data_IF_151248338170
#
_entry.id   IF_151248338170
#
_cell.length_a   1.000
_cell.length_b   1.000
_cell.length_c   1.000
_cell.angle_alpha   90.00
_cell.angle_beta   90.00
_cell.angle_gamma   90.00
#
_symmetry.space_group_name_H-M   'P 1'
#
loop_
_entity.id
_entity.type
_entity.pdbx_description
1 polymer ?
#
# COMPACT_ATOMS: atom_id res chain seq x y z
N UNK A 1 34.17 -75.35 11.13
CA UNK A 1 34.54 -73.92 11.22
C UNK A 1 33.31 -73.59 10.21
N UNK A 2 32.63 -72.15 10.79
CA UNK A 2 31.99 -71.65 10.18
C UNK A 2 32.00 -69.91 10.80
N UNK A 3 32.97 -69.84 9.84
CA UNK A 3 33.20 -67.97 10.17
C UNK A 3 31.77 -66.94 9.78
N UNK A 4 31.55 -66.14 10.95
CA UNK A 4 30.39 -65.34 10.97
C UNK A 4 31.15 -64.20 10.50
N UNK A 5 30.52 -63.11 8.88
CA UNK A 5 30.59 -62.01 9.08
C UNK A 5 30.13 -61.35 9.24
N UNK A 6 30.17 -60.32 10.49
CA UNK A 6 29.53 -58.83 11.18
C UNK A 6 29.41 -57.68 10.07
N UNK A 7 28.04 -57.54 9.49
CA UNK A 7 28.16 -56.11 8.57
C UNK A 7 27.51 -55.31 9.66
N UNK A 8 28.86 -54.03 9.71
CA UNK A 8 28.53 -52.95 10.28
C UNK A 8 28.08 -52.05 9.30
N UNK A 9 26.80 -51.95 9.62
CA UNK A 9 25.98 -50.59 8.94
C UNK A 9 26.50 -49.53 9.79
N UNK A 10 27.19 -48.39 8.72
CA UNK A 10 27.17 -47.52 9.24
C UNK A 10 26.10 -46.19 8.99
N UNK A 11 25.39 -45.91 9.63
CA UNK A 11 24.32 -44.70 9.44
C UNK A 11 24.37 -43.75 9.79
N UNK A 12 24.90 -42.71 8.15
CA UNK A 12 25.06 -41.11 8.22
C UNK A 12 24.26 -40.94 8.55
N UNK A 13 23.69 -40.22 9.72
CA UNK A 13 22.54 -39.51 9.87
C UNK A 13 23.05 -37.69 9.47
N UNK A 14 22.57 -37.18 8.08
CA UNK A 14 23.17 -35.98 7.49
C UNK A 14 22.24 -35.36 8.83
N UNK A 15 23.18 -34.04 9.28
CA UNK A 15 22.48 -33.33 9.90
C UNK A 15 22.18 -31.85 8.96
N UNK A 16 20.99 -31.83 8.47
CA UNK A 16 20.52 -30.51 7.71
C UNK A 16 21.27 -29.71 8.45
N UNK A 17 22.26 -28.50 8.37
CA UNK A 17 22.63 -27.58 8.73
C UNK A 17 21.05 -26.86 8.47
N UNK A 18 19.82 -25.90 9.25
CA UNK A 18 19.42 -25.27 9.39
C UNK A 18 19.65 -24.01 9.71
N UNK A 19 20.19 -23.62 8.33
CA UNK A 19 21.05 -22.04 8.01
C UNK A 19 19.59 -21.44 8.09
N UNK A 20 19.94 -20.53 9.63
CA UNK A 20 18.83 -19.23 10.44
C UNK A 20 19.18 -18.00 9.10
N UNK A 21 18.51 -17.52 8.18
CA UNK A 21 18.45 -16.50 7.56
C UNK A 21 19.06 -15.34 8.87
N UNK A 22 19.84 -14.81 8.31
CA UNK A 22 20.02 -13.40 9.60
C UNK A 22 18.91 -12.33 9.55
N UNK A 23 18.43 -12.01 10.45
CA UNK A 23 17.33 -11.20 10.80
C UNK A 23 17.52 -10.03 9.70
N UNK A 24 16.52 -9.06 9.01
CA UNK A 24 16.38 -8.81 7.95
C UNK A 24 16.79 -7.20 8.81
N UNK A 25 18.07 -6.68 8.10
CA UNK A 25 18.42 -5.46 8.33
C UNK A 25 18.09 -4.39 7.21
N UNK A 26 17.20 -3.32 8.24
CA UNK A 26 16.51 -2.29 7.53
C UNK A 26 17.80 -1.15 7.93
N UNK A 27 18.54 -0.26 6.62
CA UNK A 27 18.92 0.85 6.83
C UNK A 27 18.36 1.92 7.77
N UNK A 28 19.00 2.85 8.39
CA UNK A 28 18.59 3.72 9.19
C UNK A 28 17.34 4.99 8.13
N UNK A 29 16.61 5.45 8.57
CA UNK A 29 15.43 6.04 7.86
C UNK A 29 15.94 6.98 7.49
N UNK A 30 15.61 7.70 6.04
CA UNK A 30 15.88 8.73 5.56
C UNK A 30 15.23 9.51 4.89
N UNK A 31 15.04 11.07 4.82
CA UNK A 31 14.07 12.18 4.03
C UNK A 31 14.52 11.82 2.66
N UNK A 32 13.46 11.91 2.48
CA UNK A 32 13.46 11.85 0.78
C UNK A 32 12.60 12.52 0.03
N UNK A 33 11.67 13.92 0.67
CA UNK A 33 10.63 15.14 0.07
C UNK A 33 11.64 16.05 0.44
N UNK A 34 11.10 16.96 0.02
CA UNK A 34 11.43 18.46 0.23
C UNK A 34 11.73 18.60 1.83
N UNK A 35 12.55 19.51 2.01
CA UNK A 35 13.11 19.91 2.90
C UNK A 35 11.60 20.90 3.31
N UNK A 36 11.06 21.50 3.02
CA UNK A 36 9.52 22.81 3.25
C UNK A 36 8.45 22.24 3.30
N UNK A 37 7.28 22.64 3.59
CA UNK A 37 6.30 22.53 3.62
C UNK A 37 6.01 21.00 4.34
N UNK A 38 4.29 20.43 3.98
CA UNK A 38 3.98 19.11 4.12
C UNK A 38 3.73 18.10 3.66
N UNK A 39 3.94 17.18 3.67
CA UNK A 39 3.78 15.83 3.03
C UNK A 39 3.78 14.35 3.50
N UNK A 40 3.00 13.81 3.22
CA UNK A 40 2.13 12.37 3.50
C UNK A 40 2.05 11.80 2.36
N UNK A 41 1.16 10.48 2.58
CA UNK A 41 0.73 9.68 1.62
C UNK A 41 1.44 8.91 0.52
N UNK A 42 2.89 8.56 0.50
CA UNK A 42 3.53 8.30 -0.59
C UNK A 42 3.65 7.13 -0.96
N UNK A 43 3.40 6.96 -2.65
CA UNK A 43 3.98 5.39 -3.09
C UNK A 43 4.85 5.71 -3.69
N UNK A 44 5.38 3.52 -3.90
CA UNK A 44 6.63 3.62 -4.21
C UNK A 44 6.93 2.57 -5.22
N UNK A 45 7.45 2.43 -6.28
CA UNK A 45 7.53 1.36 -7.02
C UNK A 45 9.16 1.01 -7.48
N UNK A 46 9.32 0.09 -7.98
CA UNK A 46 10.73 -0.34 -8.41
C UNK A 46 10.46 -0.39 -10.03
N UNK A 47 11.50 -0.59 -10.72
CA UNK A 47 11.49 -1.01 -11.68
C UNK A 47 12.89 -2.39 -12.30
N UNK A 48 13.00 -2.85 -12.98
CA UNK A 48 14.03 -4.20 -13.57
C UNK A 48 15.49 -3.58 -13.60
N UNK A 49 15.73 -2.09 -13.51
CA UNK A 49 17.12 -1.36 -13.53
C UNK A 49 17.82 -1.23 -11.99
N UNK A 50 16.74 -1.18 -11.09
CA UNK A 50 17.05 -1.04 -9.67
C UNK A 50 17.07 0.81 -9.36
N UNK A 51 16.13 0.85 -10.16
CA UNK A 51 15.27 2.37 -10.02
C UNK A 51 14.22 2.44 -9.36
N UNK A 52 14.19 3.47 -8.16
CA UNK A 52 13.08 3.26 -7.45
C UNK A 52 12.60 4.96 -7.60
N UNK A 53 11.48 5.09 -7.51
CA UNK A 53 10.85 6.22 -8.16
C UNK A 53 9.40 5.97 -6.67
N UNK A 54 9.28 7.41 -5.60
CA UNK A 54 8.64 7.79 -5.07
C UNK A 54 7.88 8.61 -5.20
N UNK A 55 6.49 8.98 -5.29
CA UNK A 55 5.73 9.77 -5.32
C UNK A 55 4.69 10.28 -4.85
N UNK A 56 4.61 11.40 -3.98
CA UNK A 56 3.81 12.07 -3.31
C UNK A 56 2.69 13.71 -3.11
N UNK A 57 2.34 13.60 -2.82
CA UNK A 57 1.64 15.00 -2.76
C UNK A 57 2.16 16.02 -1.77
N UNK A 58 2.76 17.15 -2.03
CA UNK A 58 3.21 18.29 -1.23
C UNK A 58 2.33 19.33 -1.39
N UNK A 59 2.15 19.82 0.16
CA UNK A 59 1.30 21.07 0.73
C UNK A 59 2.64 22.43 0.81
N UNK A 60 3.12 22.32 -0.18
CA UNK A 60 3.88 23.81 0.31
C UNK A 60 3.96 24.39 -1.42
N UNK A 61 4.86 25.78 -1.04
CA UNK A 61 5.28 26.06 -2.34
C UNK A 61 6.45 25.01 -2.78
N UNK A 62 6.44 24.70 -4.36
CA UNK A 62 7.68 24.59 -4.42
C UNK A 62 8.31 25.20 -5.22
N UNK A 63 9.93 25.32 -4.94
CA UNK A 63 10.88 26.07 -5.77
C UNK A 63 10.83 25.93 -7.52
N UNK A 64 10.88 27.36 -7.99
CA UNK A 64 11.22 27.76 -9.17
C UNK A 64 9.33 27.30 -10.36
N UNK A 65 8.47 26.69 -9.15
CA UNK A 65 6.65 26.49 -9.85
C UNK A 65 5.88 27.60 -9.60
N UNK A 66 6.04 28.21 -10.77
CA UNK A 66 4.77 29.92 -10.44
C UNK A 66 3.31 29.28 -10.62
N UNK A 67 2.98 27.81 -11.46
CA UNK A 67 1.75 27.28 -11.64
C UNK A 67 1.49 26.27 -11.09
N UNK A 68 2.02 26.46 -9.75
CA UNK A 68 2.24 25.06 -8.84
C UNK A 68 0.96 25.26 -8.04
N UNK A 69 -0.31 24.58 -7.71
CA UNK A 69 -1.20 24.64 -6.90
C UNK A 69 -0.84 23.75 -5.99
N UNK A 70 -1.29 24.00 -4.09
CA UNK A 70 -0.89 23.09 -3.50
C UNK A 70 -2.46 22.28 -3.04
N UNK A 71 -2.17 21.02 -2.72
CA UNK A 71 -1.09 20.74 -2.93
C UNK A 71 -0.62 19.94 -4.87
N UNK A 72 0.83 19.80 -5.03
CA UNK A 72 1.06 19.36 -6.06
C UNK A 72 1.99 18.22 -6.03
N UNK A 73 1.62 16.98 -7.10
CA UNK A 73 2.67 15.92 -7.05
C UNK A 73 3.93 16.02 -7.61
N UNK A 74 4.85 15.52 -6.98
CA UNK A 74 6.12 15.56 -6.70
C UNK A 74 6.55 14.00 -6.97
N UNK A 75 7.50 13.78 -7.64
CA UNK A 75 8.41 12.23 -8.05
C UNK A 75 9.55 12.56 -7.43
N UNK A 76 9.79 11.76 -6.73
CA UNK A 76 11.65 11.51 -6.43
C UNK A 76 12.12 10.20 -7.33
N UNK A 77 13.09 10.30 -7.37
CA UNK A 77 13.76 9.17 -8.03
C UNK A 77 15.38 8.68 -7.33
N UNK A 78 15.57 7.08 -7.16
CA UNK A 78 17.06 6.85 -6.82
C UNK A 78 17.35 6.17 -7.96
N UNK A 79 18.85 6.44 -8.42
CA UNK A 79 19.01 5.47 -9.44
C UNK A 79 19.69 4.50 -8.92
N UNK A 80 20.42 4.04 -7.54
CA UNK A 80 21.40 3.34 -6.69
C UNK A 80 20.13 2.64 -5.84
N UNK A 81 19.39 1.93 -5.76
CA UNK A 81 18.49 1.26 -5.08
C UNK A 81 18.35 1.51 -3.61
N UNK A 82 17.95 3.83 -3.83
CA UNK A 82 17.27 3.94 -2.62
C UNK A 82 18.74 4.68 -1.63
N UNK A 83 19.71 4.53 -1.97
CA UNK A 83 21.20 5.37 -1.20
C UNK A 83 21.38 6.54 -1.60
N UNK A 84 20.92 7.00 -1.95
CA UNK A 84 20.80 8.65 -3.24
C UNK A 84 19.41 9.17 -3.27
N UNK A 85 19.25 10.41 -3.67
CA UNK A 85 17.64 10.67 -4.00
C UNK A 85 18.14 11.70 -5.26
N UNK A 86 17.38 11.79 -5.85
CA UNK A 86 17.41 13.01 -6.93
C UNK A 86 16.58 14.17 -6.04
N UNK A 87 16.42 15.60 -7.10
CA UNK A 87 15.27 16.20 -6.91
C UNK A 87 14.22 16.12 -7.07
N UNK A 88 13.60 16.42 -6.33
CA UNK A 88 11.67 15.97 -6.76
C UNK A 88 11.50 16.77 -7.49
N UNK A 89 10.56 15.88 -8.48
CA UNK A 89 10.36 16.70 -9.54
C UNK A 89 8.95 17.01 -9.78
N UNK A 90 8.30 18.23 -10.42
CA UNK A 90 6.89 18.28 -10.38
C UNK A 90 6.70 17.44 -11.68
N UNK A 91 5.29 16.41 -11.65
CA UNK A 91 4.44 15.69 -12.14
C UNK A 91 4.02 16.28 -13.55
N UNK A 92 3.09 17.53 -12.97
CA UNK A 92 2.25 18.14 -13.92
C UNK A 92 2.07 19.64 -13.43
N UNK A 93 2.88 20.65 -14.02
CA UNK A 93 2.69 22.19 -13.70
C UNK A 93 0.84 22.37 -13.74
N UNK A 94 0.19 22.67 -13.11
CA UNK A 94 -1.62 23.21 -13.13
C UNK A 94 -2.29 23.79 -12.07
N UNK A 95 -2.87 24.93 -12.02
CA UNK A 95 -3.46 25.16 -11.30
C UNK A 95 -4.31 24.77 -10.58
N UNK A 96 -4.46 23.35 -10.35
CA UNK A 96 -5.11 22.67 -9.49
C UNK A 96 -4.68 21.85 -8.29
N UNK A 97 -5.09 21.66 -7.33
CA UNK A 97 -4.41 20.70 -6.03
C UNK A 97 -4.78 19.60 -6.96
N UNK A 98 -3.67 18.64 -6.34
CA UNK A 98 -3.30 17.15 -6.70
C UNK A 98 -3.15 16.60 -4.95
N UNK A 99 -3.81 15.03 -5.38
CA UNK A 99 -4.75 14.60 -4.35
C UNK A 99 -3.96 12.65 -5.03
N UNK A 100 -3.91 11.71 -3.15
CA UNK A 100 -3.83 10.72 -3.16
C UNK A 100 -3.10 9.68 -4.62
N UNK A 101 -1.63 9.91 -4.28
CA UNK A 101 -0.80 9.25 -5.57
C UNK A 101 -1.13 8.07 -5.04
N UNK A 102 -0.40 7.43 -6.46
CA UNK A 102 -0.55 5.81 -7.07
C UNK A 102 0.94 5.70 -7.97
N UNK A 103 1.62 4.95 -7.87
CA UNK A 103 2.71 4.81 -8.81
C UNK A 103 2.85 3.00 -8.91
N UNK A 104 2.88 2.54 -10.16
CA UNK A 104 3.31 1.06 -10.72
C UNK A 104 4.18 1.00 -11.53
N UNK A 105 5.19 0.25 -11.56
CA UNK A 105 5.65 -0.67 -12.97
C UNK A 105 5.29 -1.91 -13.00
N UNK A 106 5.04 -1.66 -14.50
CA UNK A 106 4.31 -2.78 -14.97
C UNK A 106 5.24 -4.02 -14.86
N UNK A 107 4.88 -4.74 -14.18
CA UNK A 107 5.39 -5.90 -14.18
C UNK A 107 5.79 -7.29 -14.91
N UNK A 108 5.54 -7.20 -16.11
CA UNK A 108 5.47 -7.35 -17.68
C UNK A 108 6.68 -7.50 -18.81
N UNK A 109 6.97 -5.97 -18.37
CA UNK A 109 8.34 -5.40 -18.96
C UNK A 109 9.44 -5.09 -17.78
N UNK A 110 9.06 -4.85 -16.90
CA UNK A 110 9.85 -3.84 -15.15
C UNK A 110 10.27 -2.61 -15.82
N UNK A 111 9.82 -1.88 -16.73
CA UNK A 111 10.19 -0.74 -17.14
C UNK A 111 9.19 0.26 -17.54
N UNK A 112 7.99 -0.03 -17.96
CA UNK A 112 6.89 1.07 -18.56
C UNK A 112 6.20 1.44 -16.88
N UNK A 113 6.47 3.02 -16.65
CA UNK A 113 5.78 2.86 -15.24
C UNK A 113 4.83 4.03 -15.52
N UNK A 114 3.41 3.99 -14.80
CA UNK A 114 2.49 4.39 -14.87
C UNK A 114 1.67 5.28 -12.99
N UNK A 115 1.69 6.19 -13.34
CA UNK A 115 1.17 7.10 -12.13
C UNK A 115 0.16 7.52 -11.87
N UNK A 116 -0.87 7.77 -10.93
CA UNK A 116 -1.81 8.01 -11.25
C UNK A 116 -2.59 8.93 -9.80
N UNK A 117 -3.12 10.05 -9.90
CA UNK A 117 -3.97 11.07 -8.94
C UNK A 117 -4.91 11.21 -9.07
N UNK A 118 -5.78 12.16 -7.74
CA UNK A 118 -6.35 13.23 -8.45
C UNK A 118 -6.50 14.47 -8.37
N UNK A 119 -6.76 15.18 -9.14
CA UNK A 119 -6.80 16.79 -9.88
C UNK A 119 -8.19 17.35 -9.31
N UNK A 120 -8.12 18.60 -9.97
CA UNK A 120 -9.35 19.59 -9.99
C UNK A 120 -11.04 19.54 -8.66
N UNK A 121 -9.86 19.46 -7.67
CA UNK A 121 -10.99 19.57 -6.29
C UNK A 121 -11.54 18.02 -6.26
N UNK A 122 -10.24 17.05 -6.69
CA UNK A 122 -10.44 15.40 -6.71
C UNK A 122 -12.05 15.11 -7.92
N UNK A 123 -12.17 15.81 -8.72
CA UNK A 123 -13.20 15.46 -9.76
C UNK A 123 -12.69 14.72 -11.02
N UNK A 124 -11.32 14.52 -10.90
CA UNK A 124 -10.94 14.08 -12.24
C UNK A 124 -9.55 13.05 -11.85
N UNK A 125 -9.01 12.28 -12.00
CA UNK A 125 -8.20 11.04 -11.70
C UNK A 125 -7.69 11.45 -13.38
N UNK A 126 -5.76 11.49 -12.91
CA UNK A 126 -5.18 11.78 -14.25
C UNK A 126 -4.43 10.21 -13.85
N UNK A 127 -3.90 9.93 -15.20
CA UNK A 127 -3.44 8.85 -15.43
C UNK A 127 -1.75 9.29 -16.30
N UNK A 128 -0.19 9.29 -15.79
CA UNK A 128 0.76 9.73 -16.23
C UNK A 128 1.43 7.96 -16.81
N UNK A 129 2.04 8.21 -17.77
CA UNK A 129 2.89 7.04 -18.34
C UNK A 129 3.77 7.37 -18.78
N UNK A 130 5.05 6.64 -18.42
CA UNK A 130 6.39 6.68 -18.83
C UNK A 130 6.92 5.28 -19.74
N UNK A 131 7.72 5.42 -20.52
CA UNK A 131 8.14 4.25 -21.00
C UNK A 131 9.91 4.30 -21.23
N UNK A 132 10.27 5.73 -20.62
CA UNK A 132 11.50 5.92 -20.46
C UNK A 132 12.15 6.11 -19.41
N UNK A 133 12.15 5.26 -18.28
CA UNK A 133 12.46 5.25 -16.87
C UNK A 133 12.14 6.73 -16.06
N UNK A 134 11.34 6.99 -16.90
CA UNK A 134 10.33 8.43 -16.06
C UNK A 134 11.05 10.01 -17.05
N UNK A 135 11.87 9.58 -17.66
CA UNK A 135 12.25 10.97 -18.24
C UNK A 135 11.44 11.49 -18.70
N UNK A 136 10.22 10.91 -19.60
CA UNK A 136 9.01 11.75 -20.30
C UNK A 136 8.08 11.13 -19.67
N UNK A 137 7.23 12.23 -19.50
CA UNK A 137 5.75 11.44 -19.59
C UNK A 137 4.33 11.75 -20.27
N UNK A 138 3.51 10.55 -20.40
CA UNK A 138 2.38 10.71 -21.63
C UNK A 138 1.23 11.06 -20.20
N UNK A 139 -0.33 12.16 -20.94
CA UNK A 139 -0.87 12.28 -19.61
C UNK A 139 -2.44 11.62 -20.42
N UNK A 140 -2.76 11.18 -19.23
CA UNK A 140 -4.57 10.59 -19.96
C UNK A 140 -5.01 11.07 -18.67
N UNK A 141 -6.48 11.36 -19.87
CA UNK A 141 -7.62 11.50 -18.30
C UNK A 141 -8.25 10.28 -18.33
N UNK A 142 -8.24 10.11 -16.85
CA UNK A 142 -8.97 8.60 -16.96
C UNK A 142 -10.60 8.47 -16.73
N UNK A 143 -10.96 9.14 -15.56
CA UNK A 143 -12.41 9.88 -15.43
C UNK A 143 -12.41 11.00 -15.10
N UNK A 144 -13.94 11.64 -15.69
CA UNK A 144 -13.95 13.01 -15.00
C UNK A 144 -15.48 12.63 -13.97
N UNK A 145 -15.61 13.23 -12.81
CA UNK A 145 -16.51 13.03 -12.09
C UNK A 145 -17.54 14.58 -11.62
N UNK A 146 -18.70 14.36 -11.83
CA UNK A 146 -19.51 15.41 -11.02
C UNK A 146 -19.63 15.60 -9.95
N UNK A 147 -18.89 14.81 -9.59
CA UNK A 147 -18.85 15.02 -7.51
C UNK A 147 -17.41 14.37 -7.26
N UNK A 148 -16.97 14.64 -6.29
CA UNK A 148 -15.51 14.27 -5.78
C UNK A 148 -15.60 12.75 -5.67
N UNK A 149 -14.01 12.44 -6.39
CA UNK A 149 -14.10 11.16 -6.71
C UNK A 149 -12.51 11.06 -5.27
N UNK A 150 -12.45 9.87 -4.92
CA UNK A 150 -11.34 9.44 -3.76
C UNK A 150 -10.41 8.48 -3.72
N UNK A 151 -9.46 8.07 -3.32
CA UNK A 151 -8.83 6.86 -3.49
C UNK A 151 -8.46 6.15 -4.51
N UNK A 152 -7.62 6.63 -5.60
CA UNK A 152 -7.46 6.29 -6.89
C UNK A 152 -6.69 5.08 -6.20
N UNK A 153 -6.68 3.65 -7.09
CA UNK A 153 -5.99 2.56 -6.81
C UNK A 153 -5.70 1.81 -8.29
N UNK A 154 -4.55 1.67 -8.42
CA UNK A 154 -3.33 1.25 -9.84
C UNK A 154 -2.82 -0.25 -9.34
N UNK A 155 -3.64 -0.81 -10.80
CA UNK A 155 -3.06 -2.16 -10.95
C UNK A 155 -2.57 -2.34 -12.61
N UNK A 156 -1.33 -2.98 -12.95
CA UNK A 156 -1.15 -2.70 -14.32
C UNK A 156 0.00 -4.01 -14.79
N UNK A 157 -0.64 -4.37 -16.28
CA UNK A 157 0.00 -5.66 -16.45
C UNK A 157 0.22 -5.64 -17.88
N UNK A 158 1.05 -5.36 -18.83
CA UNK A 158 1.20 -4.99 -20.33
C UNK A 158 0.08 -4.32 -20.61
N UNK A 159 -0.84 -4.72 -21.49
CA UNK A 159 -1.93 -3.55 -22.34
C UNK A 159 -2.95 -3.06 -21.11
N UNK A 160 -3.19 -4.19 -20.28
CA UNK A 160 -4.11 -3.97 -19.25
C UNK A 160 -4.06 -2.76 -18.31
N UNK A 161 -4.84 -1.58 -18.00
CA UNK A 161 -4.61 -0.36 -16.76
C UNK A 161 -5.93 -0.83 -16.61
N UNK A 162 -5.75 -0.82 -15.12
CA UNK A 162 -6.81 -0.41 -14.34
C UNK A 162 -6.56 0.40 -12.96
N UNK A 163 -7.64 1.50 -12.94
CA UNK A 163 -7.49 2.63 -12.22
C UNK A 163 -8.92 2.59 -11.46
N UNK A 164 -8.86 2.03 -10.23
CA UNK A 164 -10.21 2.09 -9.46
C UNK A 164 -10.24 3.16 -8.68
N UNK A 165 -11.61 3.73 -8.16
CA UNK A 165 -11.77 4.71 -7.12
C UNK A 165 -12.64 4.97 -7.05
N UNK A 166 -13.19 4.94 -5.65
CA UNK A 166 -14.13 6.08 -4.89
C UNK A 166 -15.13 6.86 -5.35
N UNK A 167 -16.57 6.84 -5.93
CA UNK A 167 -17.36 7.77 -6.86
C UNK A 167 -18.07 7.74 -5.71
N UNK A 168 -18.83 8.82 -4.12
CA UNK A 168 -19.22 8.82 -3.37
C UNK A 168 -19.10 7.17 -2.71
N UNK A 169 -20.19 6.84 -2.38
CA UNK A 169 -20.50 5.49 -1.64
C UNK A 169 -19.92 4.03 -2.11
N UNK A 170 -19.50 4.37 -3.26
CA UNK A 170 -19.80 2.96 -4.23
C UNK A 170 -18.02 3.30 -5.26
N UNK A 171 -17.74 1.46 -4.94
CA UNK A 171 -16.02 1.47 -5.99
C UNK A 171 -16.91 0.96 -7.46
N UNK A 172 -15.81 1.71 -8.26
CA UNK A 172 -15.67 2.23 -9.58
C UNK A 172 -13.93 1.81 -10.17
N UNK A 173 -14.23 1.27 -10.96
CA UNK A 173 -12.82 0.66 -11.67
C UNK A 173 -13.42 1.92 -12.92
N UNK A 174 -12.54 2.07 -14.06
CA UNK A 174 -11.45 2.68 -15.25
C UNK A 174 -10.51 1.24 -15.80
N UNK A 175 -11.26 0.43 -16.56
CA UNK A 175 -10.36 -0.11 -17.37
C UNK A 175 -9.84 -0.06 -18.30
N UNK A 176 -9.12 -0.15 -19.41
CA UNK A 176 -7.99 0.03 -20.52
C UNK A 176 -7.50 -1.01 -21.21
N UNK A 177 -7.48 -1.66 -21.93
CA UNK A 177 -7.19 -2.68 -22.73
C UNK A 177 -5.71 -2.13 -24.13
N UNK A 178 -5.58 -0.85 -23.87
CA UNK A 178 -5.04 -0.19 -24.64
C UNK A 178 -3.23 0.41 -24.04
N UNK A 179 -3.39 0.17 -22.82
CA UNK A 179 -2.16 0.63 -22.39
C UNK A 179 -2.10 2.05 -21.53
N UNK A 180 -3.22 2.26 -21.70
CA UNK A 180 -3.99 3.52 -20.72
C UNK A 180 -4.28 5.18 -21.54
N UNK A 181 -4.99 4.28 -22.88
CA UNK A 181 -4.70 5.18 -23.89
C UNK A 181 -6.53 5.89 -23.73
N UNK A 182 -7.17 4.78 -23.49
CA UNK A 182 -8.49 4.96 -23.72
C UNK A 182 -9.03 4.00 -22.41
N UNK A 183 -10.07 4.88 -21.73
CA UNK A 183 -10.80 3.54 -20.43
C UNK A 183 -12.01 3.58 -20.82
N UNK A 184 -12.74 2.63 -20.08
CA UNK A 184 -14.13 2.30 -19.73
C UNK A 184 -14.46 2.05 -18.79
N UNK A 185 -15.15 3.32 -17.22
CA UNK A 185 -15.45 2.78 -16.16
C UNK A 185 -16.58 1.98 -15.85
N UNK A 186 -16.61 1.39 -14.95
CA UNK A 186 -17.47 0.07 -14.41
C UNK A 186 -17.80 0.52 -13.08
N UNK A 187 -18.65 0.32 -12.55
CA UNK A 187 -19.42 0.21 -10.79
C UNK A 187 -19.13 -1.25 -10.67
N UNK A 188 -18.36 -1.41 -9.32
CA UNK A 188 -17.87 -2.98 -8.94
C UNK A 188 -18.61 -3.26 -7.92
N UNK A 189 -19.03 -2.23 -6.67
CA UNK A 189 -19.96 -2.95 -6.21
C UNK A 189 -21.36 -2.60 -5.90
N UNK A 190 -21.84 -3.46 -7.17
CA UNK A 190 -23.19 -2.64 -7.61
C UNK A 190 -24.46 -3.50 -6.71
N UNK A 191 -24.17 -4.92 -6.15
CA UNK A 191 -24.75 -5.87 -5.26
C UNK A 191 -24.93 -5.28 -3.72
N UNK A 192 -23.53 -4.68 -3.31
CA UNK A 192 -23.62 -4.11 -1.73
C UNK A 192 -24.15 -2.78 -1.64
N UNK A 193 -24.95 -2.17 -0.79
CA UNK A 193 -25.32 -0.60 -1.27
C UNK A 193 -24.98 -0.57 0.29
N UNK A 194 -23.66 -0.46 0.29
CA UNK A 194 -22.59 0.51 2.12
C UNK A 194 -23.42 1.32 2.27
N UNK A 195 -22.62 1.80 3.53
CA UNK A 195 -23.40 3.37 3.94
C UNK A 195 -22.16 4.28 3.11
N UNK A 196 -20.75 3.23 3.17
CA UNK A 196 -19.82 3.93 2.71
C UNK A 196 -18.71 2.85 2.40
N UNK A 197 -18.10 3.10 0.93
CA UNK A 197 -16.96 2.17 0.71
C UNK A 197 -15.43 3.06 0.43
N UNK A 198 -14.93 2.19 1.29
CA UNK A 198 -13.13 2.67 0.79
C UNK A 198 -12.30 1.85 0.09
N UNK A 199 -11.87 1.93 -0.78
CA UNK A 199 -11.20 0.90 -1.93
C UNK A 199 -9.88 1.08 -0.90
N UNK A 200 -9.16 0.00 -1.28
CA UNK A 200 -8.05 -0.39 -0.69
C UNK A 200 -6.97 -0.75 -1.21
N UNK A 201 -6.95 -1.22 -2.47
CA UNK A 201 -6.21 -1.87 -3.54
C UNK A 201 -6.83 -2.45 -4.74
N UNK A 202 -5.49 -2.38 -5.91
CA UNK A 202 -5.92 -2.82 -6.69
C UNK A 202 -4.49 -4.07 -7.46
N UNK A 203 -4.81 -5.42 -7.49
CA UNK A 203 -3.18 -6.30 -8.61
C UNK A 203 -3.94 -6.87 -9.56
N UNK A 204 -3.10 -7.06 -10.39
CA UNK A 204 -3.31 -8.33 -11.62
C UNK A 204 -2.32 -9.45 -11.20
N UNK A 205 -2.81 -10.42 -11.56
CA UNK A 205 -2.09 -11.94 -11.84
C UNK A 205 -1.28 -11.81 -12.56
N UNK A 206 -0.58 -12.93 -12.82
CA UNK A 206 -0.10 -13.29 -13.92
C UNK A 206 -0.66 -13.83 -15.09
N UNK A 207 -1.91 -14.85 -14.79
CA UNK A 207 -3.02 -14.83 -16.14
C UNK A 207 -3.49 -13.60 -16.42
N UNK A 208 -3.48 -12.27 -16.14
CA UNK A 208 -3.99 -11.09 -16.73
C UNK A 208 -5.34 -11.18 -15.48
N UNK A 209 -5.67 -11.75 -14.79
CA UNK A 209 -7.31 -11.30 -13.96
C UNK A 209 -7.20 -10.34 -13.18
N UNK A 210 -7.57 -8.92 -12.92
CA UNK A 210 -7.45 -8.04 -11.75
C UNK A 210 -8.29 -8.07 -10.81
N UNK A 211 -7.78 -7.60 -9.84
CA UNK A 211 -8.38 -7.85 -8.77
C UNK A 211 -8.36 -6.38 -7.87
N UNK A 212 -9.70 -6.14 -7.10
CA UNK A 212 -10.20 -5.11 -5.94
C UNK A 212 -10.24 -5.03 -5.03
N UNK A 213 -9.76 -4.58 -3.74
CA UNK A 213 -9.91 -4.84 -2.45
C UNK A 213 -10.86 -3.02 -2.12
N UNK A 214 -11.93 -3.64 -1.11
CA UNK A 214 -11.90 -2.33 -0.27
C UNK A 214 -13.11 -2.98 1.35
N UNK A 215 -12.71 -1.71 2.19
CA UNK A 215 -13.98 -2.18 2.92
C UNK A 215 -15.12 -1.15 2.99
N UNK A 216 -16.25 -2.27 3.39
CA UNK A 216 -17.56 -1.26 2.66
C UNK A 216 -18.33 -1.43 4.46
N UNK A 217 -18.27 0.28 4.66
CA UNK A 217 -19.04 0.26 5.82
C UNK A 217 -20.59 0.53 6.13
N UNK A 218 -20.76 0.29 7.25
CA UNK A 218 -22.36 0.38 7.52
C UNK A 218 -23.13 1.23 7.62
N UNK A 219 -22.40 2.12 7.69
CA UNK A 219 -23.28 3.49 8.27
C UNK A 219 -22.87 5.01 6.97
N UNK A 220 -23.71 5.61 6.55
CA UNK A 220 -23.28 6.34 5.23
C UNK A 220 -22.73 7.73 6.06
N UNK A 221 -21.86 8.35 4.99
CA UNK A 221 -21.24 10.02 5.44
C UNK A 221 -19.55 9.73 5.38
N UNK A 222 -19.36 8.51 5.86
CA UNK A 222 -17.62 7.98 6.13
C UNK A 222 -17.89 6.98 6.52
N UNK A 223 -16.31 6.50 6.59
CA UNK A 223 -15.73 5.46 7.39
C UNK A 223 -15.73 4.77 8.99
N UNK A 224 -17.00 4.38 8.99
CA UNK A 224 -18.18 4.44 10.26
C UNK A 224 -19.06 2.90 10.56
N UNK A 225 -19.39 2.56 11.21
CA UNK A 225 -19.68 1.65 11.98
C UNK A 225 -19.33 -0.03 11.36
N UNK A 226 -19.86 -0.94 11.86
CA UNK A 226 -19.14 -2.25 11.29
C UNK A 226 -18.78 -2.72 9.58
N UNK A 227 -17.98 -3.40 9.63
CA UNK A 227 -17.34 -2.81 8.02
C UNK A 227 -17.19 -4.73 7.52
N UNK A 228 -17.66 -5.14 6.23
CA UNK A 228 -17.33 -5.95 5.37
C UNK A 228 -16.27 -5.86 4.60
N UNK A 229 -15.05 -6.37 4.52
CA UNK A 229 -14.23 -6.09 3.91
C UNK A 229 -14.27 -7.17 2.65
N UNK A 230 -14.40 -6.91 1.61
CA UNK A 230 -14.18 -7.48 -0.01
C UNK A 230 -13.04 -7.65 -0.92
N UNK A 231 -12.61 -8.50 -2.13
CA UNK A 231 -12.24 -8.97 -3.09
C UNK A 231 -12.85 -9.26 -4.15
N UNK A 232 -13.08 -8.66 -5.21
CA UNK A 232 -13.29 -8.74 -6.51
C UNK A 232 -12.28 -9.04 -7.38
N UNK A 233 -12.89 -9.92 -8.30
CA UNK A 233 -12.50 -10.93 -9.62
C UNK A 233 -12.77 -10.03 -11.04
N UNK A 234 -12.20 -9.27 -11.85
CA UNK A 234 -12.44 -9.40 -13.06
C UNK A 234 -11.63 -10.64 -14.51
N UNK A 235 -11.71 -11.54 -14.78
CA UNK A 235 -11.52 -12.30 -15.80
C UNK A 235 -11.35 -11.74 -17.28
N UNK A 236 -11.99 -10.60 -17.43
CA UNK A 236 -12.33 -10.51 -18.73
C UNK A 236 -12.32 -8.98 -19.07
N UNK A 237 -11.01 -8.40 -18.54
CA UNK A 237 -10.41 -7.21 -18.61
C UNK A 237 -11.48 -6.33 -18.28
N UNK A 238 -11.96 -6.47 -17.42
CA UNK A 238 -12.45 -5.34 -16.33
C UNK A 238 -14.18 -5.36 -17.29
N UNK A 239 -14.45 -6.21 -17.41
CA UNK A 239 -15.92 -5.69 -18.08
C UNK A 239 -16.96 -6.26 -16.97
N UNK A 240 -17.01 -7.47 -16.28
CA UNK A 240 -17.62 -7.64 -15.06
C UNK A 240 -16.51 -8.40 -14.18
N UNK A 241 -17.30 -7.93 -13.00
CA UNK A 241 -16.64 -8.44 -11.51
C UNK A 241 -17.59 -8.94 -10.64
N UNK A 242 -16.84 -10.24 -9.98
CA UNK A 242 -17.32 -11.25 -8.64
C UNK A 242 -16.67 -11.35 -7.39
N UNK A 243 -17.53 -10.22 -6.55
CA UNK A 243 -16.90 -10.24 -5.41
C UNK A 243 -17.11 -11.07 -4.24
N UNK A 244 -16.29 -11.87 -3.39
CA UNK A 244 -16.30 -12.45 -2.14
C UNK A 244 -16.04 -11.53 -1.12
N UNK A 245 -16.62 -11.66 0.02
CA UNK A 245 -16.28 -11.48 1.51
C UNK A 245 -15.03 -12.02 1.75
N UNK A 246 -14.56 -11.01 2.09
CA UNK A 246 -12.91 -11.72 2.70
C UNK A 246 -13.31 -11.91 4.36
N UNK A 247 -13.81 -10.69 4.94
CA UNK A 247 -13.76 -10.69 6.64
C UNK A 247 -14.54 -10.00 6.66
N UNK A 248 -14.56 -9.40 7.90
CA UNK A 248 -15.68 -8.67 8.82
C UNK A 248 -14.88 -7.93 10.19
N UNK A 249 -14.90 -6.76 10.13
CA UNK A 249 -14.59 -5.98 11.62
C UNK A 249 -15.86 -5.20 12.33
N UNK A 250 -15.68 -5.44 13.20
CA UNK A 250 -16.31 -4.44 14.36
C UNK A 250 -15.89 -2.75 14.13
N UNK A 251 -16.86 -2.04 14.51
CA UNK A 251 -16.39 -0.56 14.09
C UNK A 251 -14.97 -0.42 15.10
N UNK A 252 -14.18 1.17 14.54
CA UNK A 252 -13.22 1.11 14.75
C UNK A 252 -12.93 2.02 16.04
N UNK A 253 -12.00 2.28 16.64
CA UNK A 253 -12.41 3.52 17.76
C UNK A 253 -12.22 4.67 17.13
N UNK A 254 -12.97 5.71 17.77
CA UNK A 254 -12.55 7.11 17.11
C UNK A 254 -11.46 7.72 17.45
N UNK A 255 -11.13 8.47 16.71
CA UNK A 255 -9.97 8.94 16.51
C UNK A 255 -10.17 10.47 17.55
N UNK A 256 -8.61 10.31 18.86
CA UNK A 256 -8.84 11.29 19.87
C UNK A 256 -9.10 12.47 19.59
N UNK A 257 -8.96 12.91 18.41
CA UNK A 257 -8.93 14.25 18.00
C UNK A 257 -9.70 14.84 16.89
N UNK A 258 -10.65 16.01 16.95
CA UNK A 258 -11.58 16.13 16.25
C UNK A 258 -11.85 16.04 14.44
N UNK A 259 -10.49 16.39 13.97
CA UNK A 259 -10.17 16.38 12.96
C UNK A 259 -9.54 15.05 12.02
N UNK A 260 -9.61 13.96 12.68
CA UNK A 260 -8.60 12.74 12.28
C UNK A 260 -9.69 11.80 11.88
N UNK A 261 -11.02 11.88 12.69
CA UNK A 261 -12.27 10.68 12.06
C UNK A 261 -12.33 9.51 12.38
N UNK A 262 -12.95 8.71 11.93
CA UNK A 262 -12.87 7.43 12.09
C UNK A 262 -12.44 6.47 11.12
N UNK A 263 -12.24 7.43 9.61
CA UNK A 263 -11.53 6.93 8.81
C UNK A 263 -10.44 6.34 8.87
N UNK A 264 -9.48 7.17 9.50
CA UNK A 264 -8.34 6.98 9.45
C UNK A 264 -7.92 5.40 10.37
N UNK A 265 -8.11 5.41 11.26
CA UNK A 265 -8.24 3.98 12.41
C UNK A 265 -9.70 2.76 11.71
N UNK A 266 -10.19 3.17 10.64
CA UNK A 266 -11.22 2.57 10.41
C UNK A 266 -10.43 1.19 9.29
N UNK A 267 -11.17 -0.11 9.45
CA UNK A 267 -10.41 -1.26 8.63
C UNK A 267 -10.29 -0.67 6.92
N UNK A 268 -9.31 -1.29 6.49
CA UNK A 268 -8.43 -0.95 5.44
C UNK A 268 -7.97 -2.09 4.79
N UNK A 269 -7.87 -2.75 3.85
CA UNK A 269 -6.99 -3.74 3.04
C UNK A 269 -6.36 -3.72 1.97
N UNK A 270 -5.29 -3.95 1.90
CA UNK A 270 -3.91 -4.20 0.74
C UNK A 270 -4.12 -5.16 0.22
N UNK A 271 -3.80 -5.54 -1.18
CA UNK A 271 -3.99 -6.94 -1.47
C UNK A 271 -2.60 -6.79 -2.76
N UNK A 272 -2.18 -7.55 -3.04
CA UNK A 272 -0.88 -8.05 -3.75
C UNK A 272 -1.11 -9.22 -4.53
N UNK A 273 -0.31 -9.75 -5.70
CA UNK A 273 -0.43 -11.21 -6.19
C UNK A 273 1.17 -11.27 -6.58
N UNK A 274 1.56 -12.51 -6.39
CA UNK A 274 2.79 -13.32 -6.09
C UNK A 274 3.44 -13.11 -8.03
N UNK A 275 4.21 -13.95 -8.57
CA UNK A 275 4.87 -14.73 -9.23
C UNK A 275 4.37 -15.48 -10.18
N UNK A 276 3.11 -16.44 -8.98
CA UNK A 276 2.81 -18.15 -9.05
C UNK A 276 1.33 -17.51 -9.38
N UNK A 277 0.64 -16.15 -9.29
CA UNK A 277 -0.57 -15.69 -9.10
C UNK A 277 -1.69 -16.08 -7.71
N UNK A 278 -0.59 -16.63 -6.47
CA UNK A 278 -1.51 -16.22 -5.28
C UNK A 278 -1.01 -14.97 -5.04
N UNK A 279 -2.69 -15.12 -4.26
CA UNK A 279 -3.58 -13.75 -3.96
C UNK A 279 -2.79 -13.74 -2.21
N UNK A 280 -2.47 -12.12 -1.86
CA UNK A 280 -2.58 -12.09 -0.50
C UNK A 280 -2.94 -10.77 0.11
N UNK A 281 -3.78 -11.19 1.31
CA UNK A 281 -4.34 -9.53 1.62
C UNK A 281 -3.87 -9.65 2.56
N UNK A 282 -3.74 -8.43 3.00
CA UNK A 282 -3.34 -7.39 4.50
C UNK A 282 -4.33 -6.55 4.73
N UNK A 283 -4.65 -6.50 6.27
CA UNK A 283 -5.72 -5.98 6.70
C UNK A 283 -5.93 -5.46 8.50
N UNK A 284 -6.63 -4.33 8.58
CA UNK A 284 -6.70 -4.29 10.25
C UNK A 284 -8.10 -4.19 10.52
N UNK A 285 -8.47 -5.21 11.58
CA UNK A 285 -9.57 -5.60 11.60
C UNK A 285 -9.91 -5.21 13.24
N UNK A 286 -11.24 -5.37 14.08
CA UNK A 286 -11.37 -4.75 15.54
C UNK A 286 -12.55 -5.94 15.43
N UNK A 287 -12.44 -6.93 16.79
CA UNK A 287 -13.32 -7.96 17.21
C UNK A 287 -14.30 -6.81 18.06
N UNK A 288 -14.39 -6.40 18.27
CA UNK A 288 -15.16 -5.32 19.57
C UNK A 288 -15.54 -3.85 19.16
N UNK A 289 -17.11 -3.42 19.18
CA UNK A 289 -17.10 -2.36 18.62
C UNK A 289 -16.34 -0.79 19.57
N UNK A 290 -16.14 0.11 18.68
CA UNK A 290 -14.90 1.17 19.65
C UNK A 290 -13.37 0.43 19.89
N UNK A 291 -13.11 -1.09 20.11
CA UNK A 291 -11.90 -1.66 20.28
C UNK A 291 -10.89 -1.36 19.26
N UNK A 292 -9.64 -2.06 19.58
CA UNK A 292 -8.70 -1.61 19.05
C UNK A 292 -8.97 -2.82 17.67
N UNK A 293 -8.00 -1.48 16.86
CA UNK A 293 -7.97 -2.91 15.41
C UNK A 293 -6.41 -3.59 15.50
N UNK A 294 -6.27 -4.99 14.67
CA UNK A 294 -5.04 -5.71 14.88
C UNK A 294 -5.16 -6.18 13.28
N UNK A 295 -3.95 -6.47 13.17
CA UNK A 295 -3.44 -6.63 11.98
C UNK A 295 -3.69 -8.11 11.64
N UNK A 296 -4.53 -8.66 10.18
CA UNK A 296 -4.48 -9.70 9.79
C UNK A 296 -3.98 -9.62 8.50
N UNK A 297 -3.91 -11.48 8.26
CA UNK A 297 -3.22 -11.48 6.71
C UNK A 297 -3.76 -12.97 6.16
N UNK A 298 -4.13 -12.94 5.13
CA UNK A 298 -4.45 -14.54 4.72
C UNK A 298 -4.55 -14.44 2.82
N UNK A 299 -4.29 -15.86 2.69
CA UNK A 299 -3.59 -15.59 0.68
C UNK A 299 -4.86 -16.52 0.65
N UNK A 300 -4.66 -16.76 -0.92
CA UNK A 300 -5.72 -17.16 -2.00
C UNK A 300 -5.07 -17.79 -3.09
N UNK A 301 -4.89 -19.19 -3.65
CA UNK A 301 -4.28 -20.09 -4.18
C UNK A 301 -5.27 -20.27 -5.88
N UNK A 302 -6.68 -19.70 -5.61
CA UNK A 302 -7.41 -20.02 -6.86
C UNK A 302 -8.21 -18.69 -6.87
N UNK A 303 -7.42 -17.42 -7.28
CA UNK A 303 -7.60 -16.44 -7.74
C UNK A 303 -9.28 -15.67 -6.55
N UNK A 304 -9.16 -16.03 -5.66
CA UNK A 304 -10.15 -15.00 -4.15
C UNK A 304 -10.95 -15.41 -4.51
N UNK A 305 -11.23 -17.01 -4.55
CA UNK A 305 -12.57 -17.62 -4.71
C UNK A 305 -12.44 -18.01 -2.75
N UNK A 306 -11.82 -18.91 -2.91
CA UNK A 306 -11.46 -18.82 -1.37
C UNK A 306 -10.05 -18.60 -0.55
N UNK A 307 -10.65 -18.02 0.44
CA UNK A 307 -9.04 -17.32 1.30
C UNK A 307 -8.97 -18.70 2.77
N UNK A 308 -7.82 -18.64 2.73
CA UNK A 308 -7.51 -19.27 4.25
C UNK A 308 -8.04 -18.07 5.18
N UNK A 309 -7.64 -19.39 6.43
CA UNK A 309 -8.45 -18.76 7.82
C UNK A 309 -7.47 -17.59 7.99
N UNK A 310 -7.78 -16.46 8.36
CA UNK A 310 -6.77 -15.85 8.63
C UNK A 310 -6.09 -15.34 10.12
N UNK A 311 -4.73 -15.12 10.05
CA UNK A 311 -3.88 -15.05 10.95
C UNK A 311 -3.32 -13.68 11.34
N UNK A 312 -3.01 -13.28 12.42
CA UNK A 312 -2.49 -11.85 13.28
C UNK A 312 -0.99 -12.00 12.97
N UNK A 313 -0.17 -11.33 12.69
CA UNK A 313 0.76 -11.25 11.89
C UNK A 313 1.99 -9.93 12.92
N UNK A 314 1.01 -9.49 13.34
CA UNK A 314 2.05 -8.40 14.48
C UNK A 314 2.37 -8.87 15.83
N UNK A 315 3.38 -8.73 16.52
CA UNK A 315 3.54 -9.39 18.16
C UNK A 315 3.03 -8.42 19.00
N UNK A 316 2.83 -7.35 18.90
CA UNK A 316 1.95 -6.03 19.64
C UNK A 316 1.17 -7.10 20.47
N UNK A 317 1.28 -6.59 21.91
CA UNK A 317 -0.01 -7.26 22.53
C UNK A 317 -1.44 -6.64 22.54
N UNK A 318 -2.65 -7.84 23.07
CA UNK A 318 -4.23 -7.09 22.72
C UNK A 318 -4.11 -6.01 23.50
N UNK A 319 -5.01 -5.17 22.70
CA UNK A 319 -5.46 -3.48 23.03
C UNK A 319 -4.51 -2.82 22.31
N UNK A 320 -3.28 -2.82 21.40
CA UNK A 320 -2.36 -2.21 20.46
C UNK A 320 -3.33 -1.71 19.73
N UNK A 321 -3.28 -0.49 19.52
CA UNK A 321 -4.49 -0.17 18.05
C UNK A 321 -3.26 -0.33 16.57
N UNK A 322 -3.59 -0.78 15.29
CA UNK A 322 -2.99 -1.32 14.04
C UNK A 322 -4.03 -0.54 13.13
N UNK A 323 -3.40 0.00 11.98
CA UNK A 323 -3.80 0.76 11.21
C UNK A 323 -2.58 0.92 9.97
N UNK A 324 -2.99 1.05 8.51
CA UNK A 324 -2.10 1.19 7.71
C UNK A 324 -2.05 0.09 6.72
N UNK A 325 -2.22 -1.06 6.91
CA UNK A 325 -1.85 -1.78 6.04
C UNK A 325 -1.25 -1.99 4.41
N UNK A 326 0.10 -2.44 4.25
CA UNK A 326 0.96 -2.20 3.26
C UNK A 326 1.32 -3.69 2.96
N UNK A 327 1.20 -4.07 1.37
CA UNK A 327 2.02 -5.87 1.30
C UNK A 327 2.35 -5.65 -0.07
N UNK A 328 3.40 -6.09 -0.47
CA UNK A 328 3.79 -6.85 -1.70
C UNK A 328 4.18 -7.96 -1.81
N UNK A 329 4.42 -8.49 -2.96
CA UNK A 329 4.86 -9.77 -3.09
C UNK A 329 5.64 -9.71 -4.12
N UNK A 330 6.78 -10.65 -4.29
CA UNK A 330 8.05 -10.79 -5.40
C UNK A 330 7.89 -12.24 -5.87
N UNK A 331 8.45 -13.06 -6.13
CA UNK A 331 8.18 -14.37 -6.37
C UNK A 331 7.77 -15.39 -5.47
N UNK A 332 7.37 -16.49 -5.75
CA UNK A 332 6.00 -17.45 -5.53
C UNK A 332 6.63 -18.08 -3.77
N UNK A 333 5.68 -17.19 -2.91
CA UNK A 333 5.64 -17.14 -1.92
C UNK A 333 6.59 -16.11 -0.67
N UNK A 334 7.13 -15.32 -1.54
CA UNK A 334 8.03 -14.03 -1.28
C UNK A 334 6.72 -12.81 -0.71
N UNK A 335 6.56 -13.03 0.06
CA UNK A 335 5.71 -11.46 0.62
C UNK A 335 5.86 -10.77 1.73
N UNK A 336 5.32 -9.55 1.58
CA UNK A 336 6.54 -8.43 2.58
C UNK A 336 5.47 -7.53 3.35
N UNK A 337 5.19 -7.86 4.60
CA UNK A 337 3.99 -6.89 5.08
C UNK A 337 4.55 -5.38 5.74
N UNK A 338 3.82 -4.47 5.87
CA UNK A 338 4.07 -3.76 7.02
C UNK A 338 3.08 -3.35 7.22
N UNK A 339 3.27 -2.28 8.23
CA UNK A 339 1.72 -1.52 8.91
C UNK A 339 2.47 -0.30 9.74
N UNK A 340 1.37 0.75 11.02
CA UNK A 340 1.89 1.17 11.71
C UNK A 340 0.99 0.68 12.98
N UNK A 341 1.49 0.81 14.30
CA UNK A 341 0.60 0.79 15.15
C UNK A 341 1.11 1.82 16.41
N UNK A 342 0.63 2.04 17.76
CA UNK A 342 0.59 2.54 18.96
C UNK A 342 1.29 1.80 20.03
N UNK A 343 2.09 0.82 19.58
CA UNK A 343 2.61 0.14 20.95
C UNK A 343 3.87 0.96 21.48
N UNK A 344 4.46 1.59 21.35
CA UNK A 344 5.17 2.33 21.61
C UNK A 344 4.57 3.72 22.62
N UNK A 345 3.31 3.69 22.62
CA UNK A 345 2.51 5.10 23.54
C UNK A 345 3.02 4.83 24.74
N UNK A 346 2.83 5.91 25.51
CA UNK A 346 3.08 6.05 26.83
C UNK A 346 2.65 7.71 27.59
N UNK A 347 1.62 7.32 28.25
CA UNK A 347 0.69 8.43 29.12
C UNK A 347 -0.29 9.04 28.24
N UNK A 348 -0.52 10.01 27.91
CA UNK A 348 -1.42 10.51 27.35
C UNK A 348 -1.02 11.10 25.40
N UNK A 349 0.13 10.12 25.17
CA UNK A 349 1.07 10.63 24.35
C UNK A 349 0.77 9.48 23.12
N UNK A 350 0.10 9.56 21.80
CA UNK A 350 0.17 8.34 21.25
C UNK A 350 1.14 8.38 19.77
N UNK A 351 2.21 7.05 19.94
CA UNK A 351 3.44 7.12 18.89
C UNK A 351 2.82 6.14 18.02
N UNK A 352 3.22 6.29 17.14
CA UNK A 352 2.61 5.48 15.88
C UNK A 352 4.19 5.12 15.47
N UNK A 353 4.25 3.96 15.34
CA UNK A 353 5.55 3.45 14.02
C UNK A 353 5.45 2.46 13.18
N UNK A 354 6.45 2.54 12.48
CA UNK A 354 6.24 1.61 11.48
C UNK A 354 6.94 0.21 11.64
N UNK A 355 6.14 -1.25 11.21
CA UNK A 355 6.95 -2.22 11.67
C UNK A 355 6.58 -3.09 10.32
N UNK A 356 7.66 -4.01 10.38
CA UNK A 356 7.90 -5.17 8.97
C UNK A 356 8.09 -6.41 9.25
N UNK A 357 7.66 -7.65 8.57
CA UNK A 357 7.51 -8.60 8.45
C UNK A 357 8.02 -9.16 6.97
N UNK A 358 8.47 -10.27 6.79
CA UNK A 358 8.46 -11.21 5.53
C UNK A 358 8.70 -12.95 5.41
N UNK A 359 8.00 -12.88 4.93
CA UNK A 359 7.87 -14.26 4.99
C UNK A 359 8.12 -15.04 3.65
N UNK A 360 8.87 -16.17 3.13
CA UNK A 360 9.56 -16.67 2.03
C UNK A 360 8.70 -17.99 1.54
N UNK A 361 7.41 -18.31 2.29
CA UNK A 361 6.32 -19.34 1.72
C UNK A 361 4.87 -19.15 2.08
N UNK A 362 4.68 -18.15 1.48
CA UNK A 362 3.64 -17.62 1.34
C UNK A 362 2.42 -17.11 2.48
N UNK A 363 3.17 -17.23 3.80
CA UNK A 363 2.49 -16.31 4.83
C UNK A 363 2.23 -17.65 5.82
N UNK A 364 3.02 -18.85 5.52
CA UNK A 364 2.78 -20.03 6.61
C UNK A 364 4.14 -20.05 7.68
N UNK A 365 5.04 -19.18 7.69
CA UNK A 365 5.76 -18.97 8.48
C UNK A 365 6.67 -17.20 7.69
N UNK A 366 6.66 -16.42 9.45
CA UNK A 366 6.57 -15.15 9.53
C UNK A 366 7.98 -15.09 10.27
N UNK A 367 9.24 -14.15 9.68
CA UNK A 367 10.64 -14.00 9.72
C UNK A 367 10.08 -13.01 11.53
N UNK A 368 10.99 -12.29 11.67
CA UNK A 368 11.20 -11.43 13.13
C UNK A 368 10.34 -10.40 12.48
N UNK A 369 9.88 -9.62 13.56
CA UNK A 369 8.95 -8.18 13.21
C UNK A 369 10.18 -7.17 13.40
N UNK A 370 10.21 -6.20 12.82
CA UNK A 370 11.21 -5.19 12.66
C UNK A 370 10.27 -3.14 12.85
N UNK A 371 10.72 -2.98 13.86
CA UNK A 371 10.38 -1.71 13.97
C UNK A 371 11.75 -0.70 12.76
N UNK A 372 10.76 -0.37 11.70
CA UNK A 372 11.49 0.30 10.62
C UNK A 372 11.72 2.07 11.03
N UNK A 373 10.75 2.49 11.10
CA UNK A 373 10.86 3.93 11.64
C UNK A 373 11.32 4.22 13.67
N UNK A 374 12.02 5.04 13.17
CA UNK A 374 13.29 5.91 14.30
C UNK A 374 12.53 6.72 15.02
N UNK A 375 11.75 7.77 14.39
CA UNK A 375 10.92 8.62 15.25
C UNK A 375 9.40 8.29 15.53
N UNK A 376 9.28 8.78 16.91
CA UNK A 376 8.31 8.58 17.49
C UNK A 376 7.92 10.25 18.16
N UNK A 377 6.96 10.55 17.95
CA UNK A 377 5.67 10.66 17.71
C UNK A 377 6.02 11.89 16.41
N UNK A 378 5.13 11.87 15.97
CA UNK A 378 4.55 13.06 14.32
C UNK A 378 3.35 13.07 15.07
N UNK A 379 2.48 12.86 15.52
CA UNK A 379 0.72 12.63 15.26
C UNK A 379 0.37 14.16 15.87
N UNK A 380 1.05 15.10 16.87
CA UNK A 380 0.42 16.52 17.58
C UNK A 380 0.82 17.65 16.97
N UNK A 381 2.03 17.34 15.82
CA UNK A 381 2.27 19.06 15.10
C UNK A 381 1.26 19.39 14.32
N UNK A 382 0.42 18.91 13.22
CA UNK A 382 -0.69 19.20 12.39
C UNK A 382 -1.72 19.59 12.81
N UNK A 383 -1.20 20.87 13.66
CA UNK A 383 -2.10 21.79 13.86
C UNK A 383 -2.98 22.89 13.15
N UNK A 384 -3.61 23.49 13.38
CA UNK A 384 -4.51 24.42 12.73
C UNK A 384 -4.38 24.91 11.18
N UNK A 385 -3.71 24.20 10.76
CA UNK A 385 -3.79 24.47 9.04
C UNK A 385 -3.24 23.37 8.33
N UNK A 386 -3.98 22.06 9.13
CA UNK A 386 -3.18 21.12 8.11
C UNK A 386 -3.60 19.88 8.31
N UNK A 387 -3.49 18.51 8.02
CA UNK A 387 -3.62 17.18 8.33
C UNK A 387 -3.52 17.02 9.20
N UNK A 388 -4.15 16.28 10.73
CA UNK A 388 -4.00 16.56 12.23
C UNK A 388 -2.79 14.76 11.83
N UNK A 389 -2.98 14.16 11.18
CA UNK A 389 -2.12 12.94 10.68
C UNK A 389 -1.31 12.79 9.99
N UNK A 390 0.02 12.76 10.42
CA UNK A 390 1.47 12.77 9.30
C UNK A 390 1.40 11.58 8.67
N UNK A 391 1.19 10.73 8.83
CA UNK A 391 1.10 9.49 8.09
C UNK A 391 0.31 9.29 6.41
N UNK A 392 -0.47 10.34 6.74
CA UNK A 392 -1.48 10.05 5.72
C UNK A 392 -2.70 8.83 6.26
N UNK A 393 -3.09 8.08 5.10
CA UNK A 393 -3.77 6.96 5.45
C UNK A 393 -3.32 5.45 5.13
N UNK A 394 -2.41 5.67 3.87
CA UNK A 394 -1.50 4.73 3.42
C UNK A 394 -0.05 4.97 2.85
N UNK A 395 0.57 3.92 3.03
CA UNK A 395 1.97 4.30 2.46
C UNK A 395 2.49 2.97 1.88
N UNK A 396 3.53 2.91 1.15
CA UNK A 396 3.70 1.69 0.02
C UNK A 396 5.12 0.69 0.40
N UNK A 397 5.53 -0.46 -0.24
CA UNK A 397 6.29 -1.35 -0.36
C UNK A 397 6.68 -1.64 -1.75
N UNK A 398 7.97 -1.29 -2.29
CA UNK A 398 8.37 -2.25 -2.90
C UNK A 398 9.66 -3.33 -3.16
N UNK A 399 9.88 -4.28 -3.86
CA UNK A 399 11.14 -5.23 -4.08
C UNK A 399 11.35 -4.92 -5.04
N UNK A 400 12.67 -4.12 -4.84
CA UNK A 400 13.75 -4.03 -5.90
C UNK A 400 14.23 -5.57 -6.84
N UNK A 401 15.28 -5.14 -7.86
CA UNK A 401 15.84 -5.42 -8.88
C UNK A 401 17.24 -6.81 -7.96
N UNK A 402 17.12 -6.20 -7.13
CA UNK A 402 18.35 -7.14 -5.81
C UNK A 402 17.44 -8.31 -4.87
N UNK A 403 16.21 -7.65 -4.35
CA UNK A 403 15.56 -8.33 -3.99
C UNK A 403 15.28 -7.34 -2.30
N UNK A 404 15.66 -6.25 -2.66
CA UNK A 404 15.77 -5.74 -1.53
C UNK A 404 14.53 -4.89 -0.98
N UNK A 405 13.48 -5.11 -0.09
CA UNK A 405 12.69 -4.15 0.34
C UNK A 405 12.92 -2.77 0.47
N UNK A 406 11.98 -2.08 -0.16
CA UNK A 406 12.12 -0.52 -0.20
C UNK A 406 10.39 0.13 0.70
N UNK A 407 10.20 0.39 1.53
CA UNK A 407 9.25 0.90 2.31
C UNK A 407 9.53 2.61 2.08
N UNK A 408 8.52 3.30 2.20
CA UNK A 408 7.95 4.92 2.28
C UNK A 408 7.11 5.52 3.38
N UNK A 409 7.11 5.97 3.50
CA UNK A 409 6.06 6.57 4.57
C UNK A 409 6.14 7.80 4.81
N UNK A 410 4.53 8.57 5.28
CA UNK A 410 4.53 9.24 6.13
C UNK A 410 4.90 9.85 7.76
N UNK A 411 5.91 10.69 7.90
CA UNK A 411 5.87 11.04 9.21
C UNK A 411 6.53 12.28 9.60
N UNK A 412 6.21 12.76 10.37
CA UNK A 412 6.77 14.48 11.36
C UNK A 412 8.65 13.78 11.68
N UNK A 413 9.38 15.14 11.82
CA UNK A 413 10.52 15.25 12.56
C UNK A 413 10.32 15.05 14.15
N UNK A 414 9.33 15.49 14.62
CA UNK A 414 9.05 15.63 16.14
C UNK A 414 7.37 16.35 16.03
N UNK A 415 6.75 16.55 17.56
CA UNK A 415 5.21 16.96 17.83
C UNK A 415 4.79 17.88 16.69
N UNK A 416 6.19 19.04 16.61
CA UNK A 416 5.92 20.21 16.15
C UNK A 416 6.17 21.50 14.71
N UNK A 417 6.74 19.93 13.95
CA UNK A 417 7.34 19.95 12.01
C UNK A 417 6.43 18.79 11.59
N UNK A 418 6.27 19.89 10.51
CA UNK A 418 5.85 19.03 9.10
C UNK A 418 5.84 17.72 8.74
N UNK A 419 5.20 16.95 8.22
CA UNK A 419 5.30 16.08 7.51
C UNK A 419 6.47 15.68 6.44
N UNK A 420 6.88 14.56 6.45
CA UNK A 420 7.73 14.55 5.50
C UNK A 420 7.89 12.73 4.74
N UNK A 421 8.12 12.73 3.87
CA UNK A 421 8.09 11.26 2.92
C UNK A 421 9.91 10.98 3.55
N UNK A 422 9.74 9.34 4.44
CA UNK A 422 11.00 8.77 5.16
C UNK A 422 11.24 7.22 3.92
N UNK A 423 12.03 6.90 4.06
CA UNK A 423 12.62 5.99 3.40
C UNK A 423 13.38 4.99 4.07
N UNK A 424 13.16 3.73 4.13
CA UNK A 424 14.07 3.27 4.33
C UNK A 424 13.95 1.53 3.76
N UNK A 425 15.03 0.56 3.30
CA UNK A 425 15.07 0.08 2.69
C UNK A 425 16.38 -1.94 3.43
N UNK A 426 15.63 -2.81 3.23
CA UNK A 426 16.20 -3.49 3.85
C UNK A 426 15.98 -5.12 3.64
N UNK A 427 16.65 -6.28 3.76
CA UNK A 427 16.43 -7.68 3.06
C UNK A 427 16.24 -8.35 4.14
#
# INVERSE_FOLDING_TARGET
MRSAYSKLVVLLCALASLAWAAPPQFSGQRRVGLTSGDQWEPAVAADGSGRIYVLYPHYGSVPDCKRCRVPTMLLVASDDNGKSWQTPQVMLETNSGEFDAQIAVDPADRRTIYAVWLQNGKRVVVLAKSVDFGATWAFTIVVRGEVELDKPALAVRGQGVYVAFNHEEEVWVAASQDGGRSFSPTRVNAESRPGWSLLGAATVDPAGNAYLAWASYSKAGGARGSVNLYVAKSADAGKAWSATRLDVSAAAPGCQDEECGEAYLGAQVALTSDADGTLYALWNAGSSSLGPQRIYFSSSTNGGENWLPRVSVSSAELGVEHAFPAIVAGNGGDVRIAWMDKRNSSGNSSYWNTYYRSSSNGGATWGEEIRISGYVPGYRYIGKKGFRFPFGDYFGLAIDNHGDTHVVWGEGMNYQSPGSIWHASGR
#
